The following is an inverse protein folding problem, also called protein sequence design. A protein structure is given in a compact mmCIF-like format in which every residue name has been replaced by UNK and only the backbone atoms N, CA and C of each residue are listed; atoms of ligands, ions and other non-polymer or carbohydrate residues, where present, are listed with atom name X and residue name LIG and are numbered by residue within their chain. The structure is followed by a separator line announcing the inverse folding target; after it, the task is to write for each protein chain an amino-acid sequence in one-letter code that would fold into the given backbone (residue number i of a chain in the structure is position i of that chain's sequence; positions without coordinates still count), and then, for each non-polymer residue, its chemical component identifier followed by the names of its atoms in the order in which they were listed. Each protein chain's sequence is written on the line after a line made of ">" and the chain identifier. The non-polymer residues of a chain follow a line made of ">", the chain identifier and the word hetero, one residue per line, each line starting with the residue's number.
data_IF_948430560887
#
_entry.id   IF_948430560887
#
_cell.length_a   1.000
_cell.length_b   1.000
_cell.length_c   1.000
_cell.angle_alpha   90.00
_cell.angle_beta   90.00
_cell.angle_gamma   90.00
#
_symmetry.space_group_name_H-M   'P 1'
#
loop_
_entity.id
_entity.type
_entity.pdbx_description
1 polymer ?
#
# COMPACT_ATOMS: atom_id res chain seq x y z
N UNK A 1 -24.85 31.10 -15.18
CA UNK A 1 -24.34 31.07 -14.43
C UNK A 1 -25.04 29.90 -13.03
N UNK A 2 -24.40 29.05 -12.64
CA UNK A 2 -24.81 29.26 -11.13
C UNK A 2 -23.57 27.75 -10.55
N UNK A 3 -23.36 26.50 -11.30
CA UNK A 3 -22.36 25.52 -10.80
C UNK A 3 -21.17 26.48 -9.44
N UNK A 4 -20.70 27.45 -10.04
CA UNK A 4 -19.42 27.91 -9.50
C UNK A 4 -19.75 28.59 -7.82
N UNK A 5 -21.27 29.39 -7.89
CA UNK A 5 -22.22 29.43 -6.89
C UNK A 5 -22.15 28.92 -6.17
N UNK A 6 -22.56 27.31 -6.22
CA UNK A 6 -22.79 26.36 -5.49
C UNK A 6 -21.31 25.49 -4.53
N UNK A 7 -20.52 25.85 -5.64
CA UNK A 7 -19.43 24.99 -5.27
C UNK A 7 -18.74 25.99 -4.38
N UNK A 8 -18.79 27.07 -4.28
CA UNK A 8 -18.76 28.20 -3.08
C UNK A 8 -19.72 28.57 -1.72
N UNK A 9 -20.52 28.07 -1.60
CA UNK A 9 -21.00 27.84 -0.59
C UNK A 9 -20.82 26.65 -0.18
N UNK A 10 -20.51 25.48 -0.63
CA UNK A 10 -20.45 24.19 -0.18
C UNK A 10 -18.55 24.46 0.26
N UNK A 11 -18.30 25.53 1.02
CA UNK A 11 -16.80 25.47 1.53
C UNK A 11 -16.94 24.03 2.16
N UNK A 12 -16.13 23.37 1.82
CA UNK A 12 -15.84 21.82 2.57
C UNK A 12 -14.39 22.45 2.82
N UNK A 13 -14.90 22.53 4.21
CA UNK A 13 -13.94 23.23 5.39
C UNK A 13 -12.65 21.76 4.84
N UNK A 14 -11.35 21.78 4.00
CA UNK A 14 -10.26 21.12 3.65
C UNK A 14 -9.55 21.22 5.11
N UNK A 15 -9.51 20.22 6.14
CA UNK A 15 -8.87 19.85 6.95
C UNK A 15 -8.05 18.63 6.29
N UNK A 16 -7.16 19.42 6.23
CA UNK A 16 -5.32 18.39 6.28
C UNK A 16 -5.51 17.33 7.46
N UNK A 17 -5.62 15.95 6.66
CA UNK A 17 -5.56 15.06 7.53
C UNK A 17 -5.19 13.39 6.67
N UNK A 18 -5.34 12.22 7.53
CA UNK A 18 -5.26 11.34 7.54
C UNK A 18 -6.39 10.13 6.60
N UNK A 19 -6.23 9.78 5.72
CA UNK A 19 -7.31 9.64 4.78
C UNK A 19 -7.08 7.96 4.19
N UNK A 20 -7.78 7.31 4.07
CA UNK A 20 -7.84 6.13 2.66
C UNK A 20 -8.48 6.50 1.56
N UNK A 21 -7.96 6.14 0.52
CA UNK A 21 -9.08 6.37 -0.70
C UNK A 21 -8.61 4.71 -1.00
N UNK A 22 -10.60 4.57 -1.84
CA UNK A 22 -10.47 2.93 -2.71
C UNK A 22 -11.24 3.12 -3.83
N UNK A 23 -10.35 2.50 -4.60
CA UNK A 23 -10.41 2.46 -5.79
C UNK A 23 -11.36 1.15 -6.23
N UNK A 24 -12.77 1.43 -6.92
CA UNK A 24 -13.80 0.35 -7.30
C UNK A 24 -13.82 0.20 -8.37
N UNK A 25 -14.17 -1.27 -8.81
CA UNK A 25 -14.63 -1.56 -10.19
C UNK A 25 -16.23 -2.27 -10.23
N UNK A 26 -17.21 -1.70 -10.52
CA UNK A 26 -18.48 -2.33 -10.07
C UNK A 26 -18.77 -2.65 -9.09
N UNK A 27 -18.97 -1.71 -7.68
CA UNK A 27 -18.71 -1.73 -6.55
C UNK A 27 -17.87 -2.50 -5.67
N UNK A 28 -16.85 -3.10 -6.18
CA UNK A 28 -15.82 -4.03 -5.49
C UNK A 28 -14.87 -3.56 -5.41
N UNK A 29 -14.57 -3.50 -3.98
CA UNK A 29 -12.75 -2.58 -3.97
C UNK A 29 -11.22 -3.38 -4.50
N UNK A 30 -11.30 -2.37 -5.11
CA UNK A 30 -9.92 -3.18 -6.23
C UNK A 30 -8.48 -2.74 -5.61
N UNK A 31 -8.50 -1.48 -5.19
CA UNK A 31 -7.48 -1.37 -4.60
C UNK A 31 -7.71 -0.07 -2.98
N UNK A 32 -6.55 -0.19 -2.40
CA UNK A 32 -6.56 0.85 -1.04
C UNK A 32 -5.60 1.17 -1.14
N UNK A 33 -5.76 2.91 -0.99
CA UNK A 33 -4.24 3.43 -0.60
C UNK A 33 -4.59 4.56 0.41
N UNK A 34 -3.31 5.15 0.96
CA UNK A 34 -3.22 6.05 1.93
C UNK A 34 -2.54 7.64 1.27
N UNK A 35 -3.51 8.37 2.18
CA UNK A 35 -3.17 9.91 2.00
C UNK A 35 -3.32 10.95 2.87
N UNK A 36 -2.32 11.67 2.90
CA UNK A 36 -2.74 12.82 3.54
C UNK A 36 -3.60 14.12 3.21
N UNK A 37 -3.88 13.90 1.95
CA UNK A 37 -4.49 14.99 1.05
C UNK A 37 -6.00 14.52 0.88
N UNK A 38 -6.86 15.08 0.42
CA UNK A 38 -8.43 15.33 0.36
C UNK A 38 -8.33 14.41 -0.89
N UNK A 39 -7.90 14.83 -1.60
CA UNK A 39 -7.92 14.25 -3.23
C UNK A 39 -6.17 13.24 -3.78
N UNK A 40 -6.54 11.77 -3.69
CA UNK A 40 -5.92 11.06 -4.12
C UNK A 40 -5.57 11.10 -5.28
N UNK A 41 -3.72 11.18 -5.96
CA UNK A 41 -3.65 11.23 -7.24
C UNK A 41 -4.68 10.38 -8.03
N UNK A 42 -5.35 10.49 -8.93
CA UNK A 42 -6.13 9.40 -9.73
C UNK A 42 -4.92 9.33 -10.56
N UNK A 43 -4.82 10.33 -11.62
CA UNK A 43 -3.83 10.41 -12.59
C UNK A 43 -2.58 9.20 -12.33
N UNK A 44 -2.60 9.17 -10.97
CA UNK A 44 -1.56 7.47 -10.35
C UNK A 44 -1.99 6.68 -10.71
N UNK A 45 -2.97 5.97 -11.32
CA UNK A 45 -3.96 4.96 -11.43
C UNK A 45 -3.71 4.46 -12.33
N UNK A 46 -3.08 4.77 -13.48
CA UNK A 46 -4.07 4.20 -15.02
C UNK A 46 -3.38 3.30 -15.22
N UNK A 47 -2.49 2.32 -14.46
CA UNK A 47 -2.50 0.68 -14.55
C UNK A 47 -3.72 -0.12 -13.82
N UNK A 48 -4.37 0.41 -13.44
CA UNK A 48 -5.60 -0.14 -12.84
C UNK A 48 -6.71 -0.31 -13.43
N UNK A 49 -7.50 -0.58 -13.66
CA UNK A 49 -8.91 -0.45 -14.02
C UNK A 49 -9.63 -0.38 -13.21
N UNK A 50 -10.65 0.41 -12.77
CA UNK A 50 -11.46 1.13 -11.77
C UNK A 50 -12.62 2.23 -12.28
N UNK A 51 -13.91 2.55 -11.78
CA UNK A 51 -14.85 3.19 -12.21
C UNK A 51 -14.95 4.28 -11.36
N UNK A 52 -15.08 3.77 -10.13
CA UNK A 52 -14.86 5.16 -9.39
C UNK A 52 -14.24 4.95 -7.70
N UNK A 53 -13.93 6.50 -7.45
CA UNK A 53 -13.23 6.85 -6.29
C UNK A 53 -14.02 6.91 -4.86
N UNK A 54 -13.77 6.40 -3.99
CA UNK A 54 -14.09 6.56 -2.61
C UNK A 54 -13.35 7.20 -1.67
N UNK A 55 -13.57 8.19 -0.89
CA UNK A 55 -12.32 8.74 0.22
C UNK A 55 -12.94 8.62 1.46
N UNK A 56 -12.21 8.04 2.61
CA UNK A 56 -13.05 7.86 3.80
C UNK A 56 -11.96 8.85 5.12
N UNK A 57 -12.16 9.58 5.59
CA UNK A 57 -11.44 9.58 7.04
C UNK A 57 -11.03 8.35 8.09
N UNK A 58 -9.71 8.77 8.50
CA UNK A 58 -9.01 7.68 9.57
C UNK A 58 -10.50 7.39 10.40
N UNK A 59 -10.36 8.76 11.00
CA UNK A 59 -11.59 8.73 12.23
C UNK A 59 -13.29 8.38 11.94
N UNK A 60 -12.87 8.00 10.68
CA UNK A 60 -14.58 7.44 10.40
C UNK A 60 -14.93 5.70 10.73
N UNK A 61 -13.05 5.41 10.95
CA UNK A 61 -13.62 4.00 11.07
C UNK A 61 -13.55 3.54 12.71
N UNK A 62 -13.63 4.17 13.39
CA UNK A 62 -13.62 4.30 15.17
C UNK A 62 -12.63 3.13 15.56
N UNK A 63 -11.54 3.11 14.53
CA UNK A 63 -10.24 2.20 15.64
C UNK A 63 -9.36 2.73 16.58
N UNK A 64 -9.09 1.71 17.59
CA UNK A 64 -8.04 2.42 18.45
C UNK A 64 -6.88 1.79 17.70
N UNK A 65 -6.26 2.30 17.28
CA UNK A 65 -4.62 1.66 16.62
C UNK A 65 -3.78 2.56 15.62
N UNK A 66 -2.52 2.72 15.08
CA UNK A 66 -2.10 2.88 14.03
C UNK A 66 -2.81 3.53 12.48
N UNK A 67 -2.37 4.39 11.64
CA UNK A 67 -3.00 4.48 10.80
C UNK A 67 -2.73 3.23 9.84
N UNK A 68 -1.10 2.65 9.89
CA UNK A 68 -0.62 1.71 9.45
C UNK A 68 -1.25 0.40 9.79
N UNK A 69 -1.69 -0.09 10.87
CA UNK A 69 -2.49 -1.07 11.54
C UNK A 69 -3.81 -1.03 10.86
N UNK A 70 -4.46 -0.11 10.47
CA UNK A 70 -5.88 0.02 10.39
C UNK A 70 -5.34 -0.42 8.64
N UNK A 71 -4.72 0.13 7.71
CA UNK A 71 -4.32 -0.31 6.41
C UNK A 71 -4.11 -0.99 5.77
N UNK A 72 -3.33 -2.07 6.77
CA UNK A 72 -3.15 -3.92 6.66
C UNK A 72 -4.61 -4.53 6.77
N UNK A 73 -5.07 -4.27 8.21
CA UNK A 73 -6.59 -4.83 8.30
C UNK A 73 -7.32 -4.96 7.44
N UNK A 74 -7.56 -3.31 6.44
CA UNK A 74 -8.01 -3.47 5.60
C UNK A 74 -8.42 -3.76 4.18
N UNK A 75 -6.75 -4.08 4.26
CA UNK A 75 -6.38 -4.86 2.88
C UNK A 75 -6.30 -6.61 3.12
N UNK A 76 -6.05 -7.30 4.47
CA UNK A 76 -6.42 -8.29 4.86
C UNK A 76 -7.86 -8.48 5.13
N UNK A 77 -8.97 -7.88 5.39
CA UNK A 77 -10.25 -8.25 5.70
C UNK A 77 -10.31 -8.20 3.74
N UNK A 78 -10.61 -7.19 3.12
CA UNK A 78 -10.49 -7.08 1.41
C UNK A 78 -10.07 -7.48 0.45
N UNK A 79 -8.96 -8.07 0.80
CA UNK A 79 -8.50 -8.74 -0.30
C UNK A 79 -8.33 -7.60 -1.68
N UNK A 80 -8.12 -6.69 -2.03
CA UNK A 80 -7.74 -6.25 -2.92
C UNK A 80 -7.00 -6.61 -4.22
N UNK A 81 -7.55 -6.62 -5.27
CA UNK A 81 -6.34 -7.13 -6.54
C UNK A 81 -5.34 -6.75 -7.03
N UNK A 82 -5.48 -5.44 -6.29
CA UNK A 82 -4.21 -4.89 -6.63
C UNK A 82 -3.37 -3.82 -5.47
N UNK A 83 -3.66 -4.48 -4.07
CA UNK A 83 -2.68 -4.20 -3.41
C UNK A 83 -1.99 -5.71 -2.93
N UNK A 84 -2.51 -6.70 -3.23
CA UNK A 84 -2.14 -8.36 -3.56
C UNK A 84 -0.85 -8.58 -4.51
N UNK A 85 -0.70 -7.40 -5.41
CA UNK A 85 0.54 -7.98 -6.20
C UNK A 85 1.44 -6.48 -5.23
N UNK A 86 2.58 -7.30 -5.13
CA UNK A 86 3.60 -6.64 -5.16
C UNK A 86 3.95 -5.79 -6.04
N UNK A 87 4.75 -4.77 -5.93
CA UNK A 87 5.05 -4.08 -7.34
C UNK A 87 6.37 -4.87 -7.96
N UNK A 88 6.15 -5.48 -8.92
CA UNK A 88 7.70 -5.79 -9.83
C UNK A 88 8.68 -5.29 -9.47
N UNK A 89 9.58 -5.40 -8.47
CA UNK A 89 10.69 -4.61 -7.69
C UNK A 89 11.69 -6.02 -7.71
N UNK A 90 12.42 -5.18 -8.23
CA UNK A 90 13.81 -6.43 -7.62
C UNK A 90 14.63 -6.03 -6.37
N UNK A 91 14.20 -5.18 -5.54
CA UNK A 91 14.21 -4.89 -4.56
C UNK A 91 13.64 -5.55 -3.63
N UNK A 92 12.47 -6.12 -3.37
CA UNK A 92 11.86 -7.00 -2.28
C UNK A 92 11.34 -8.33 -2.71
N UNK A 93 12.04 -9.24 -2.19
CA UNK A 93 11.90 -10.81 -2.32
C UNK A 93 11.44 -11.54 -1.21
N UNK A 94 10.87 -12.75 -1.73
CA UNK A 94 10.45 -13.50 -0.74
C UNK A 94 11.87 -14.82 -0.50
N UNK A 95 12.25 -15.29 0.62
CA UNK A 95 13.14 -16.68 0.26
C UNK A 95 13.02 -17.64 -0.59
N UNK A 96 11.89 -17.85 -0.90
CA UNK A 96 12.18 -18.76 -2.37
C UNK A 96 12.46 -18.15 -3.29
N UNK A 97 12.07 -16.97 -3.95
CA UNK A 97 12.59 -15.98 -5.37
C UNK A 97 14.02 -15.99 -4.52
N UNK A 98 14.64 -15.41 -3.96
CA UNK A 98 15.98 -15.16 -3.67
C UNK A 98 16.72 -16.44 -4.08
N UNK A 99 16.40 -17.51 -2.79
CA UNK A 99 17.07 -18.63 -3.63
C UNK A 99 17.05 -19.17 -4.87
N UNK A 100 15.90 -18.93 -5.81
CA UNK A 100 15.94 -19.13 -7.18
C UNK A 100 17.25 -17.85 -8.09
N UNK A 101 16.74 -17.26 -7.57
CA UNK A 101 17.87 -15.82 -8.25
C UNK A 101 18.99 -15.88 -8.12
N UNK A 102 19.58 -15.93 -6.83
CA UNK A 102 20.87 -15.60 -6.53
C UNK A 102 21.66 -17.81 -6.50
N UNK A 103 20.84 -18.63 -6.84
CA UNK A 103 21.40 -19.63 -6.54
C UNK A 103 21.97 -20.00 -4.99
N UNK A 104 21.29 -19.93 -4.45
CA UNK A 104 21.60 -20.63 -3.32
C UNK A 104 20.63 -21.46 -2.26
N UNK A 105 21.14 -22.16 -1.54
CA UNK A 105 19.98 -22.76 -0.55
C UNK A 105 19.64 -22.03 0.61
N UNK A 106 18.35 -22.93 1.37
CA UNK A 106 18.04 -22.16 2.62
C UNK A 106 18.93 -21.68 3.70
N UNK A 107 19.96 -22.45 4.04
CA UNK A 107 21.10 -22.70 5.24
C UNK A 107 21.97 -21.37 4.93
N UNK A 108 22.58 -20.67 3.95
CA UNK A 108 22.87 -19.85 3.15
C UNK A 108 22.48 -18.24 3.25
N UNK A 109 21.10 -18.35 2.47
CA UNK A 109 20.21 -17.13 3.06
C UNK A 109 19.77 -16.73 4.55
N UNK A 110 19.46 -17.83 5.34
CA UNK A 110 19.64 -17.40 6.84
C UNK A 110 20.84 -17.43 7.22
N UNK A 111 22.23 -17.48 7.01
CA UNK A 111 22.97 -17.11 7.61
C UNK A 111 23.12 -15.50 7.10
N UNK A 112 22.97 -15.14 5.59
CA UNK A 112 23.42 -13.75 5.18
C UNK A 112 21.93 -12.90 5.80
N UNK A 113 21.31 -13.37 6.06
CA UNK A 113 19.82 -12.64 6.97
C UNK A 113 20.75 -12.42 8.55
N UNK A 114 20.93 -13.53 8.61
CA UNK A 114 21.87 -13.22 10.72
C UNK A 114 22.90 -12.65 10.46
N UNK A 115 24.08 -12.56 9.40
CA UNK A 115 25.05 -12.15 9.57
C UNK A 115 24.23 -10.19 9.27
N UNK A 116 23.26 -9.67 8.30
CA UNK A 116 23.21 -8.90 8.37
C UNK A 116 22.18 -8.37 8.69
N UNK A 117 21.60 -9.04 9.56
CA UNK A 117 20.59 -8.39 10.66
C UNK A 117 19.45 -7.89 9.56
N UNK A 118 19.16 -8.61 8.46
CA UNK A 118 18.17 -8.24 7.70
C UNK A 118 17.03 -8.51 8.44
N UNK A 119 15.83 -7.90 8.37
CA UNK A 119 14.02 -8.63 8.60
C UNK A 119 13.45 -7.84 8.05
N UNK A 120 12.16 -8.99 7.77
CA UNK A 120 10.90 -8.53 6.70
C UNK A 120 10.71 -7.27 6.85
N UNK A 121 10.45 -6.54 5.45
CA UNK A 121 10.07 -5.56 5.40
C UNK A 121 8.64 -5.27 5.27
N UNK A 122 7.99 -6.49 4.58
CA UNK A 122 6.36 -7.01 4.49
C UNK A 122 6.09 -7.88 4.49
N UNK A 123 5.32 -8.72 5.44
CA UNK A 123 5.02 -10.37 5.61
C UNK A 123 6.89 -11.43 5.25
N UNK A 124 6.56 -12.36 4.78
CA UNK A 124 7.60 -12.85 4.52
C UNK A 124 9.10 -11.83 3.10
N UNK A 125 8.98 -10.38 2.39
CA UNK A 125 9.42 -9.70 2.14
C UNK A 125 10.99 -9.57 2.73
N UNK A 126 12.00 -9.18 2.11
CA UNK A 126 13.14 -8.75 2.53
C UNK A 126 13.22 -7.82 1.64
N UNK A 127 14.07 -6.26 1.93
CA UNK A 127 15.24 -5.77 0.93
C UNK A 127 16.07 -6.65 0.81
N UNK A 128 16.42 -6.87 -0.34
CA UNK A 128 17.66 -7.53 -0.82
C UNK A 128 18.65 -6.82 -0.40
N UNK A 129 19.05 -5.36 -0.84
CA UNK A 129 20.06 -4.82 -0.36
C UNK A 129 20.27 -4.64 1.59
N UNK A 130 19.36 -5.13 1.85
CA UNK A 130 19.73 -5.54 3.44
C UNK A 130 20.22 -7.25 3.70
N UNK A 131 19.79 -8.00 2.63
CA UNK A 131 20.57 -9.17 2.96
C UNK A 131 21.46 -9.67 2.03
N UNK A 132 21.86 -9.03 1.47
CA UNK A 132 23.21 -8.80 0.56
C UNK A 132 24.11 -7.70 0.59
N UNK A 133 24.48 -7.32 2.09
CA UNK A 133 24.94 -6.46 1.96
C UNK A 133 26.90 -6.46 1.37
N UNK A 134 26.83 -5.89 0.66
CA UNK A 134 28.87 -5.47 -0.39
C UNK A 134 29.42 -4.82 1.21
N UNK A 135 30.65 -5.42 1.58
CA UNK A 135 31.13 -4.66 2.97
C UNK A 135 32.09 -3.95 1.95
#
# INVERSE_FOLDING_TARGET
>A
MKYSAIIRERKIEYKDGDYFYFLLENDEIVYIGKTTKVFPPVSNHNDKIFTHVSILSIDSFGFDGTMEELFYNLIFDLLPKYNTVLPPNDRYMTKNIMKKKFDINGIELNRLIKKNKARPVFMEYYDISDVFKQE
#
